data_IF_031928494113
#
_entry.id   IF_031928494113
#
_cell.length_a   1.000
_cell.length_b   1.000
_cell.length_c   1.000
_cell.angle_alpha   90.00
_cell.angle_beta   90.00
_cell.angle_gamma   90.00
#
_symmetry.space_group_name_H-M   'P 1'
#
loop_
_entity.id
_entity.type
_entity.pdbx_description
1 polymer ?
#
# COMPACT_ATOMS: atom_id res chain seq x y z
N UNK A 1 -14.75 -26.46 9.06
CA UNK A 1 -14.32 -26.53 8.84
C UNK A 1 -13.86 -26.04 9.18
N UNK A 2 -14.05 -25.72 8.83
CA UNK A 2 -14.31 -25.11 9.20
C UNK A 2 -13.91 -24.45 9.17
N UNK A 3 -13.75 -24.34 9.39
CA UNK A 3 -14.14 -23.59 9.47
C UNK A 3 -14.58 -22.99 9.70
N UNK A 4 -14.60 -22.70 9.04
CA UNK A 4 -14.27 -21.52 8.88
C UNK A 4 -15.66 -21.02 10.25
N UNK A 5 -15.25 -19.85 10.50
CA UNK A 5 -16.04 -19.78 11.23
C UNK A 5 -17.06 -19.21 10.81
N UNK A 6 -17.80 -18.83 11.41
CA UNK A 6 -19.14 -18.80 10.69
C UNK A 6 -18.39 -17.84 10.01
N UNK A 7 -19.57 -17.36 9.46
CA UNK A 7 -19.21 -16.91 8.56
C UNK A 7 -19.76 -15.24 9.25
N UNK A 8 -20.01 -15.63 10.18
CA UNK A 8 -19.62 -14.03 10.77
C UNK A 8 -18.56 -13.96 10.80
N UNK A 9 -17.64 -14.47 11.34
CA UNK A 9 -17.01 -14.49 11.33
C UNK A 9 -16.19 -14.46 10.14
N UNK A 10 -16.86 -14.91 8.87
CA UNK A 10 -16.46 -14.49 7.82
C UNK A 10 -16.64 -13.31 7.26
N UNK A 11 -17.48 -12.80 7.89
CA UNK A 11 -17.01 -11.79 7.87
C UNK A 11 -16.26 -11.16 8.20
N UNK A 12 -15.97 -11.68 8.82
CA UNK A 12 -14.96 -11.45 9.77
C UNK A 12 -14.09 -12.32 9.50
N UNK A 13 -14.25 -13.44 9.18
CA UNK A 13 -13.67 -14.30 8.85
C UNK A 13 -14.02 -14.70 7.84
N UNK A 14 -14.24 -14.34 7.68
CA UNK A 14 -14.20 -14.18 7.11
C UNK A 14 -13.93 -14.58 7.00
N UNK A 15 -14.14 -15.19 8.46
CA UNK A 15 -13.80 -15.22 8.54
C UNK A 15 -13.35 -15.95 9.36
N UNK A 16 -13.72 -17.16 9.96
CA UNK A 16 -13.60 -17.74 10.15
C UNK A 16 -13.12 -18.35 10.46
N UNK A 17 -12.83 -18.57 10.89
CA UNK A 17 -12.50 -19.34 10.40
C UNK A 17 -12.01 -19.28 9.52
N UNK A 18 -11.72 -18.76 9.91
CA UNK A 18 -11.36 -17.72 8.18
C UNK A 18 -9.77 -17.94 8.81
N UNK A 19 -9.42 -18.70 7.34
CA UNK A 19 -7.76 -18.26 7.80
C UNK A 19 -7.32 -16.90 7.27
N UNK A 20 -6.43 -16.44 8.10
CA UNK A 20 -6.03 -15.05 8.34
C UNK A 20 -5.41 -14.96 6.45
N UNK A 21 -6.07 -13.77 5.82
CA UNK A 21 -5.21 -13.46 4.62
C UNK A 21 -3.68 -13.52 4.27
N UNK A 22 -3.01 -14.08 3.32
CA UNK A 22 -1.68 -14.34 3.01
C UNK A 22 -1.62 -13.74 1.72
N UNK A 23 -0.79 -12.64 1.60
CA UNK A 23 -0.56 -12.44 0.72
C UNK A 23 -0.66 -10.97 0.25
N UNK A 24 -0.42 -10.15 -0.81
CA UNK A 24 -0.31 -8.55 -0.93
C UNK A 24 -2.04 -8.18 -0.84
N UNK A 25 -2.21 -7.15 -0.16
CA UNK A 25 -3.78 -6.02 -0.43
C UNK A 25 -3.70 -5.31 -1.81
N UNK A 26 -4.14 -5.98 -2.55
CA UNK A 26 -4.14 -5.79 -3.78
C UNK A 26 -4.97 -3.94 -3.69
N UNK A 27 -5.39 -2.98 -4.59
CA UNK A 27 -6.02 -1.96 -4.85
C UNK A 27 -7.58 -2.52 -4.54
N UNK A 28 -7.99 -3.96 -5.35
CA UNK A 28 -9.15 -4.37 -5.34
C UNK A 28 -10.12 -5.14 -4.14
N UNK A 29 -8.76 -5.58 -3.60
CA UNK A 29 -9.39 -5.81 -2.31
C UNK A 29 -9.35 -5.11 -0.87
N UNK A 30 -8.43 -3.88 -0.75
CA UNK A 30 -8.46 -2.60 -0.38
C UNK A 30 -10.26 -1.94 -0.43
N UNK A 31 -10.39 -2.06 -1.55
CA UNK A 31 -12.30 -1.40 -2.05
C UNK A 31 -13.07 -2.09 -1.26
N UNK A 32 -13.08 -3.84 -1.59
CA UNK A 32 -13.58 -4.81 -1.22
C UNK A 32 -13.89 -4.53 0.08
N UNK A 33 -12.34 -4.62 1.24
CA UNK A 33 -12.48 -4.29 2.34
C UNK A 33 -13.74 -3.26 2.93
N UNK A 34 -12.98 -1.84 2.12
CA UNK A 34 -14.02 -0.78 2.53
C UNK A 34 -15.60 -0.93 2.43
N UNK A 35 -15.42 -1.48 1.37
CA UNK A 35 -17.37 -1.55 1.15
C UNK A 35 -17.68 -2.72 2.20
N UNK A 36 -16.69 -3.56 2.69
CA UNK A 36 -18.04 -4.37 3.88
C UNK A 36 -18.35 -3.66 5.19
N UNK A 37 -16.94 -2.61 5.05
CA UNK A 37 -17.01 -2.00 6.35
C UNK A 37 -18.12 -0.47 5.97
N UNK A 38 -18.68 -0.15 5.36
CA UNK A 38 -19.54 1.37 5.12
C UNK A 38 -20.48 0.75 3.92
N UNK A 39 -21.71 -0.13 4.38
CA UNK A 39 -22.42 -0.67 3.75
C UNK A 39 -23.57 -0.02 3.18
N UNK A 40 -23.57 1.43 3.63
CA UNK A 40 -24.05 2.66 3.32
C UNK A 40 -23.76 3.49 1.72
N UNK A 41 -22.51 2.80 1.59
CA UNK A 41 -21.75 3.19 0.32
C UNK A 41 -21.86 2.86 -0.70
N UNK A 42 -22.20 3.11 -1.75
CA UNK A 42 -21.99 2.66 -3.13
C UNK A 42 -20.73 2.20 -3.41
N UNK A 43 -20.06 0.77 -3.91
CA UNK A 43 -19.29 0.43 -4.25
C UNK A 43 -18.25 1.37 -5.74
N UNK A 44 -18.98 2.01 -6.26
CA UNK A 44 -18.38 2.90 -7.05
C UNK A 44 -18.07 3.82 -6.59
N UNK A 45 -18.76 4.70 -5.50
CA UNK A 45 -18.35 5.85 -4.89
C UNK A 45 -17.22 5.13 -4.12
N UNK A 46 -16.68 4.27 -3.40
CA UNK A 46 -15.75 3.86 -2.49
C UNK A 46 -14.15 3.97 -3.39
N UNK A 47 -14.43 2.96 -4.55
CA UNK A 47 -13.68 2.91 -5.93
C UNK A 47 -13.39 4.45 -6.40
N UNK A 48 -13.64 5.24 -6.50
CA UNK A 48 -13.50 6.68 -6.66
C UNK A 48 -12.78 7.26 -5.48
N UNK A 49 -13.15 7.15 -4.07
CA UNK A 49 -12.70 7.54 -3.28
C UNK A 49 -11.18 6.81 -2.98
N UNK A 50 -10.98 5.74 -2.98
CA UNK A 50 -9.67 4.97 -3.17
C UNK A 50 -8.94 5.75 -4.02
N UNK A 51 -9.71 5.94 -5.42
CA UNK A 51 -8.52 6.49 -6.46
C UNK A 51 -8.14 7.91 -6.21
N UNK A 52 -9.38 8.36 -6.08
CA UNK A 52 -8.73 9.91 -5.66
C UNK A 52 -7.78 10.41 -4.75
N UNK A 53 -7.72 9.33 -3.23
CA UNK A 53 -6.59 9.45 -2.35
C UNK A 53 -5.18 9.00 -2.77
N UNK A 54 -5.10 8.06 -3.61
CA UNK A 54 -4.17 7.08 -4.41
C UNK A 54 -3.74 8.49 -5.51
N UNK A 55 -4.53 8.99 -5.67
CA UNK A 55 -4.05 9.87 -7.16
C UNK A 55 -3.68 11.43 -6.42
N UNK A 56 -3.95 12.11 -5.08
CA UNK A 56 -3.51 12.74 -4.68
C UNK A 56 -2.16 12.59 -4.01
N UNK A 57 -1.73 10.99 -3.40
CA UNK A 57 -0.75 11.38 -2.96
C UNK A 57 0.73 11.32 -4.37
N UNK A 58 0.25 10.19 -5.14
CA UNK A 58 0.80 10.40 -6.26
C UNK A 58 1.03 11.66 -6.91
N UNK A 59 -0.11 12.92 -7.01
CA UNK A 59 0.42 14.27 -7.75
C UNK A 59 1.41 14.42 -6.40
N UNK A 60 1.42 14.73 -5.31
CA UNK A 60 2.04 15.81 -4.15
C UNK A 60 3.51 15.03 -4.76
N UNK A 61 3.44 13.78 -4.53
CA UNK A 61 4.90 13.18 -4.87
C UNK A 61 5.68 13.76 -6.21
N UNK A 62 4.48 13.40 -6.98
CA UNK A 62 5.10 14.13 -8.41
C UNK A 62 5.56 15.42 -8.47
N UNK A 63 5.29 16.44 -7.65
CA UNK A 63 6.05 17.56 -6.84
C UNK A 63 6.57 17.56 -6.38
N UNK A 64 6.71 16.73 -5.60
CA UNK A 64 8.11 16.40 -4.96
C UNK A 64 7.36 17.12 -3.85
N UNK A 65 6.55 17.07 -3.34
CA UNK A 65 5.79 17.34 -1.73
C UNK A 65 6.14 15.77 -1.10
N UNK A 66 6.18 16.46 0.15
CA UNK A 66 6.37 15.04 1.13
C UNK A 66 4.78 15.14 1.70
N UNK A 67 4.69 13.62 2.02
CA UNK A 67 3.45 13.84 2.16
C UNK A 67 3.36 12.99 3.27
N UNK A 68 2.64 13.79 4.08
CA UNK A 68 2.60 13.18 5.81
C UNK A 68 1.22 12.72 6.47
N UNK A 69 1.23 11.66 6.94
CA UNK A 69 0.12 10.86 7.42
C UNK A 69 -0.22 10.37 8.48
N UNK A 70 -0.09 10.95 9.56
CA UNK A 70 -0.63 11.23 11.48
C UNK A 70 -0.43 9.80 11.39
N UNK A 71 0.41 8.83 12.13
CA UNK A 71 0.12 7.58 12.86
C UNK A 71 0.29 6.48 12.21
N UNK A 72 0.62 7.11 10.32
CA UNK A 72 0.47 5.65 9.58
C UNK A 72 2.31 6.14 9.26
N UNK A 73 2.56 7.01 8.39
CA UNK A 73 3.92 7.63 7.91
C UNK A 73 3.93 8.46 6.83
N UNK A 74 5.17 8.51 6.54
CA UNK A 74 5.41 9.83 5.30
C UNK A 74 6.04 9.35 4.12
N UNK A 75 5.58 9.69 3.49
CA UNK A 75 6.11 9.65 1.74
C UNK A 75 6.95 10.61 1.45
N UNK A 76 8.01 10.21 0.80
CA UNK A 76 8.61 11.45 0.18
C UNK A 76 9.60 11.07 -1.13
N UNK A 77 10.19 11.92 -1.72
CA UNK A 77 11.02 12.03 -2.97
C UNK A 77 12.36 12.17 -2.94
N UNK A 78 13.15 10.51 -3.24
CA UNK A 78 14.45 10.67 -3.13
C UNK A 78 15.10 10.64 -4.54
N UNK A 79 16.25 11.30 -5.06
CA UNK A 79 17.19 11.60 -6.01
C UNK A 79 17.92 10.45 -6.21
N UNK A 80 18.01 9.55 -7.21
CA UNK A 80 19.11 9.04 -6.92
C UNK A 80 20.03 9.32 -8.13
N UNK A 81 21.09 9.52 -8.42
CA UNK A 81 21.63 9.90 -9.08
C UNK A 81 22.31 9.11 -10.08
N UNK A 82 23.00 10.10 -11.51
CA UNK A 82 22.96 8.69 -12.17
C UNK A 82 24.39 8.28 -11.99
N UNK A 83 24.59 6.95 -12.58
CA UNK A 83 25.46 6.18 -11.85
C UNK A 83 26.01 5.33 -12.95
N UNK A 84 27.39 4.51 -12.83
CA UNK A 84 27.83 3.20 -14.00
C UNK A 84 27.47 2.02 -12.39
N UNK A 85 26.63 1.32 -13.15
CA UNK A 85 26.12 0.16 -12.71
C UNK A 85 26.80 -0.95 -13.53
N UNK A 86 26.74 -2.66 -13.09
CA UNK A 86 26.76 -3.56 -13.69
C UNK A 86 25.91 -4.54 -13.61
N UNK A 87 25.61 -4.79 -15.30
CA UNK A 87 24.99 -6.42 -15.13
C UNK A 87 25.05 -7.45 -14.40
N UNK A 88 24.54 -8.06 -13.48
CA UNK A 88 24.79 -9.12 -12.97
C UNK A 88 25.17 -10.14 -13.48
N UNK A 89 24.77 -10.17 -14.65
CA UNK A 89 24.27 -11.77 -15.85
C UNK A 89 25.85 -12.05 -16.22
N UNK A 90 26.25 -10.34 -17.10
CA UNK A 90 27.37 -10.16 -17.67
C UNK A 90 28.72 -9.79 -17.34
N UNK A 91 28.52 -9.24 -16.42
CA UNK A 91 29.14 -8.01 -15.53
C UNK A 91 29.94 -6.91 -16.81
N UNK A 92 28.89 -6.63 -17.48
CA UNK A 92 29.21 -5.37 -18.31
C UNK A 92 28.74 -4.09 -17.46
N UNK A 93 29.31 -3.12 -17.99
CA UNK A 93 29.05 -1.61 -17.54
C UNK A 93 27.53 -1.55 -18.20
N UNK A 94 26.67 -0.61 -17.50
CA UNK A 94 25.34 -0.52 -17.82
C UNK A 94 25.47 1.08 -17.31
N UNK A 95 25.29 2.33 -17.93
CA UNK A 95 24.82 3.82 -17.49
C UNK A 95 23.33 3.27 -17.06
N UNK A 96 23.43 4.02 -15.54
CA UNK A 96 22.00 4.17 -15.34
C UNK A 96 21.90 5.34 -14.81
N UNK A 97 20.35 6.08 -15.37
CA UNK A 97 20.10 7.67 -15.48
C UNK A 97 19.59 8.06 -14.35
N UNK A 98 20.01 9.29 -13.87
CA UNK A 98 19.41 10.02 -12.77
C UNK A 98 17.88 9.68 -12.85
N UNK A 99 17.56 9.62 -11.60
CA UNK A 99 15.81 9.27 -11.61
C UNK A 99 15.57 9.52 -10.19
N UNK A 100 13.71 9.51 -10.22
CA UNK A 100 13.65 10.58 -8.47
C UNK A 100 12.66 8.73 -8.28
N UNK A 101 12.88 8.39 -6.95
CA UNK A 101 12.10 7.53 -6.31
C UNK A 101 11.19 7.48 -5.22
N UNK A 102 10.41 7.12 -4.92
CA UNK A 102 9.84 7.82 -3.34
C UNK A 102 10.39 6.47 -2.90
N UNK A 103 9.87 7.25 -1.07
CA UNK A 103 10.49 6.90 -0.22
C UNK A 103 9.69 6.72 1.15
N UNK A 104 9.53 5.98 1.90
CA UNK A 104 8.40 5.78 3.31
C UNK A 104 8.85 5.45 3.95
N UNK A 105 8.49 6.14 4.72
CA UNK A 105 9.01 6.36 6.44
C UNK A 105 8.04 5.91 7.56
N UNK A 106 7.82 4.92 8.38
CA UNK A 106 6.56 4.71 8.67
C UNK A 106 6.82 5.34 10.12
N UNK A 107 5.38 6.08 10.76
CA UNK A 107 5.47 6.63 11.74
C UNK A 107 5.65 6.03 13.00
N UNK A 108 5.09 6.82 14.29
CA UNK A 108 5.63 5.97 15.22
C UNK A 108 4.17 5.09 15.75
N UNK A 109 3.06 5.33 14.99
CA UNK A 109 2.23 4.20 15.38
C UNK A 109 1.75 3.25 14.39
N UNK A 110 2.68 2.88 13.38
CA UNK A 110 2.67 1.82 12.56
C UNK A 110 4.17 0.91 12.72
N UNK A 111 4.84 1.69 13.50
CA UNK A 111 6.12 0.89 14.17
C UNK A 111 5.99 0.46 15.16
N UNK A 112 4.90 0.51 16.36
CA UNK A 112 4.15 -0.02 17.33
C UNK A 112 3.25 -1.44 16.96
N UNK A 113 2.58 -1.09 15.99
CA UNK A 113 1.43 -2.11 15.58
C UNK A 113 2.53 -3.14 14.86
N UNK A 114 3.58 -2.71 14.32
CA UNK A 114 4.37 -3.62 13.71
C UNK A 114 5.14 -4.61 14.76
N UNK A 115 5.22 -4.11 15.89
CA UNK A 115 5.83 -4.96 17.05
C UNK A 115 5.39 -4.99 18.40
N UNK A 116 4.63 -5.38 18.11
CA UNK A 116 3.84 -5.77 19.73
C UNK A 116 3.97 -6.85 19.84
#
# INVERSE_FOLDING_TARGET
MVDLPPLSMQGIYRNFLVLPWVGPLTRSELIARLAAKNPALYHRDIERLVATILDEIGGALERGDRVELRGFGAFSVRERKARVGRNPRTGASVDVAEKRVPFFKMGKGMRERLNR
#
